data_IF_785664240459
#
_entry.id   IF_785664240459
#
_cell.length_a   1.000
_cell.length_b   1.000
_cell.length_c   1.000
_cell.angle_alpha   90.00
_cell.angle_beta   90.00
_cell.angle_gamma   90.00
#
_symmetry.space_group_name_H-M   'P 1'
#
loop_
_entity.id
_entity.type
_entity.pdbx_description
1 polymer ?
#
# COMPACT_ATOMS: atom_id res chain seq x y z
N UNK A 1 13.92 2.14 14.68
CA UNK A 1 12.59 1.64 15.63
C UNK A 1 11.87 3.32 15.97
N UNK A 2 10.69 3.57 15.00
CA UNK A 2 10.19 5.28 15.41
C UNK A 2 9.25 5.18 16.41
N UNK A 3 9.55 5.58 17.62
CA UNK A 3 8.23 5.07 18.73
C UNK A 3 7.53 6.51 18.74
N UNK A 4 7.59 7.39 17.83
CA UNK A 4 6.70 8.12 17.80
C UNK A 4 7.01 9.05 16.74
N UNK A 5 6.18 9.35 15.59
CA UNK A 5 6.16 10.51 14.35
C UNK A 5 4.85 11.04 14.55
N UNK A 6 5.18 12.61 14.13
CA UNK A 6 4.25 13.60 13.97
C UNK A 6 3.49 13.08 12.96
N UNK A 7 4.20 13.05 11.86
CA UNK A 7 4.04 12.68 10.43
C UNK A 7 5.46 12.01 9.66
N UNK A 8 4.81 10.52 9.26
CA UNK A 8 5.46 9.93 7.83
C UNK A 8 4.79 9.72 6.36
N UNK A 9 5.50 10.86 5.68
CA UNK A 9 5.62 10.57 4.53
C UNK A 9 6.59 10.02 3.95
N UNK A 10 6.31 8.90 2.84
CA UNK A 10 6.89 8.14 1.85
C UNK A 10 6.51 8.41 0.67
N UNK A 11 7.42 8.25 -0.09
CA UNK A 11 7.22 8.54 -1.67
C UNK A 11 7.85 7.72 -2.32
N UNK A 12 7.89 6.60 -2.88
CA UNK A 12 8.48 5.83 -4.16
C UNK A 12 8.05 6.05 -5.47
N UNK A 13 9.02 5.87 -6.35
CA UNK A 13 8.84 6.09 -7.99
C UNK A 13 9.55 4.66 -8.10
N UNK A 14 9.28 3.63 -9.07
CA UNK A 14 9.75 2.58 -9.54
C UNK A 14 9.69 2.76 -11.15
N UNK A 15 10.96 3.03 -11.89
CA UNK A 15 10.82 3.48 -13.63
C UNK A 15 11.85 2.56 -14.21
N UNK A 16 12.19 0.94 -13.97
CA UNK A 16 12.86 0.18 -14.30
C UNK A 16 12.67 -1.23 -14.30
N UNK A 17 12.70 -2.19 -15.55
CA UNK A 17 12.44 -3.21 -15.97
C UNK A 17 12.79 -3.93 -14.49
N UNK A 18 11.68 -4.77 -14.12
CA UNK A 18 12.49 -6.12 -13.41
C UNK A 18 12.18 -5.41 -11.61
N UNK A 19 12.25 -4.73 -11.57
CA UNK A 19 12.53 -3.95 -9.95
C UNK A 19 11.82 -4.70 -9.21
N UNK A 20 12.24 -5.27 -8.27
CA UNK A 20 12.12 -5.64 -6.74
C UNK A 20 12.43 -5.52 -4.99
N UNK A 21 11.15 -5.25 -4.51
CA UNK A 21 11.36 -4.29 -3.66
C UNK A 21 10.96 -4.82 -2.66
N UNK A 22 11.54 -5.67 -1.44
CA UNK A 22 10.89 -5.78 -0.32
C UNK A 22 11.14 -4.46 1.16
N UNK A 23 9.76 -4.54 1.72
CA UNK A 23 10.09 -3.46 2.82
C UNK A 23 9.44 -4.31 4.02
N UNK A 24 9.39 -3.37 5.19
CA UNK A 24 8.60 -3.89 6.33
C UNK A 24 8.99 -2.74 7.53
N UNK A 25 7.91 -1.73 7.60
CA UNK A 25 8.19 -0.97 8.70
C UNK A 25 7.14 -1.21 10.20
N UNK A 26 7.90 -0.68 10.98
CA UNK A 26 7.10 -0.56 12.39
C UNK A 26 6.77 0.65 13.04
N UNK A 27 5.57 0.85 13.39
CA UNK A 27 5.06 2.30 13.92
C UNK A 27 4.73 2.16 14.94
N UNK A 28 4.78 2.95 16.39
CA UNK A 28 4.23 2.52 17.75
C UNK A 28 2.90 3.73 17.77
N UNK A 29 3.41 4.78 17.24
CA UNK A 29 2.19 5.95 17.29
C UNK A 29 2.65 6.73 15.91
N UNK A 30 1.44 7.24 15.68
CA UNK A 30 1.71 8.45 13.97
C UNK A 30 0.49 8.83 14.20
N UNK A 31 0.34 10.13 14.52
CA UNK A 31 -0.66 11.47 13.61
C UNK A 31 -1.12 11.22 12.31
N UNK A 32 -0.17 11.17 11.75
CA UNK A 32 -0.45 11.17 10.21
C UNK A 32 0.79 9.80 9.55
N UNK A 33 0.13 9.44 8.18
CA UNK A 33 0.80 8.14 7.75
C UNK A 33 0.19 8.54 6.41
N UNK A 34 1.41 8.81 5.37
CA UNK A 34 1.06 9.52 4.39
C UNK A 34 2.01 8.57 3.31
N UNK A 35 1.56 7.61 2.40
CA UNK A 35 2.68 6.84 1.58
C UNK A 35 1.92 7.20 0.14
N UNK A 36 2.70 6.96 -1.12
CA UNK A 36 2.63 7.18 -1.91
C UNK A 36 3.51 6.76 -3.02
N UNK A 37 2.92 5.71 -3.96
CA UNK A 37 3.82 4.53 -4.90
C UNK A 37 3.38 5.10 -6.47
N UNK A 38 4.45 5.30 -7.19
CA UNK A 38 4.32 4.97 -8.42
C UNK A 38 5.34 3.85 -9.35
N UNK A 39 4.74 3.16 -9.96
CA UNK A 39 5.47 2.06 -10.77
C UNK A 39 5.34 2.36 -12.14
N UNK A 40 5.99 2.89 -13.10
CA UNK A 40 6.07 2.64 -14.59
C UNK A 40 7.27 2.08 -15.23
N UNK A 41 7.17 0.50 -14.63
CA UNK A 41 8.10 -0.36 -15.58
C UNK A 41 7.40 -1.85 -15.45
N UNK A 42 7.96 -2.74 -16.58
CA UNK A 42 7.81 -4.06 -16.79
C UNK A 42 8.42 -4.95 -15.37
N UNK A 43 7.33 -5.79 -14.82
CA UNK A 43 7.60 -6.94 -14.14
C UNK A 43 7.98 -6.53 -12.84
N UNK A 44 7.56 -5.18 -12.30
CA UNK A 44 7.61 -5.29 -11.16
C UNK A 44 7.22 -6.01 -10.23
N UNK A 45 7.71 -6.18 -8.99
CA UNK A 45 7.38 -7.16 -7.91
C UNK A 45 8.02 -6.53 -6.29
N UNK A 46 6.51 -6.22 -5.79
CA UNK A 46 6.61 -5.28 -4.13
C UNK A 46 6.24 -6.35 -3.66
N UNK A 47 6.99 -6.83 -2.55
CA UNK A 47 6.03 -6.93 -0.93
C UNK A 47 6.34 -6.20 0.26
N UNK A 48 5.39 -5.95 0.90
CA UNK A 48 5.22 -4.76 1.53
C UNK A 48 4.51 -5.49 3.27
N UNK A 49 5.43 -4.88 4.25
CA UNK A 49 4.74 -5.23 5.52
C UNK A 49 4.82 -4.32 6.17
N UNK A 50 3.70 -3.63 7.09
CA UNK A 50 3.36 -2.46 7.89
C UNK A 50 2.95 -2.70 8.91
N UNK A 51 3.30 -2.40 10.27
CA UNK A 51 2.88 -2.71 11.37
C UNK A 51 2.54 -1.55 12.02
N UNK A 52 1.34 -0.94 12.47
CA UNK A 52 0.90 0.30 13.56
C UNK A 52 0.49 -0.26 14.69
N UNK A 53 0.96 0.18 16.08
CA UNK A 53 -0.16 -0.04 16.42
C UNK A 53 -1.43 1.86 16.91
N UNK A 54 -0.81 2.67 16.85
CA UNK A 54 -1.98 3.65 16.52
C UNK A 54 -1.88 4.42 15.46
N UNK A 55 -2.65 4.69 14.77
CA UNK A 55 -2.71 6.07 13.65
C UNK A 55 -3.81 7.15 13.84
N UNK A 56 -3.68 7.81 13.42
CA UNK A 56 -4.82 9.13 13.68
C UNK A 56 -5.66 9.37 11.99
N UNK A 57 -4.41 9.05 10.99
CA UNK A 57 -4.77 8.87 9.92
C UNK A 57 -4.06 8.34 9.19
N UNK A 58 -4.36 7.09 7.90
CA UNK A 58 -3.26 6.38 6.89
C UNK A 58 -4.14 6.78 5.40
N UNK A 59 -3.11 7.58 4.68
CA UNK A 59 -3.46 8.18 3.34
C UNK A 59 -2.21 7.00 2.46
N UNK A 60 -2.88 6.00 1.75
CA UNK A 60 -2.01 5.18 1.05
C UNK A 60 -2.74 5.56 -0.53
N UNK A 61 -1.66 5.91 -1.62
CA UNK A 61 -1.99 6.23 -2.82
C UNK A 61 -1.32 5.24 -3.73
N UNK A 62 -1.54 4.36 -4.37
CA UNK A 62 -0.72 3.71 -5.39
C UNK A 62 -1.42 4.02 -7.00
N UNK A 63 -0.26 4.20 -7.50
CA UNK A 63 -0.39 3.84 -9.53
C UNK A 63 0.67 3.28 -9.71
N UNK A 64 -0.04 2.10 -10.48
CA UNK A 64 0.68 1.33 -11.40
C UNK A 64 0.63 1.38 -12.96
N UNK A 65 1.25 2.09 -13.91
CA UNK A 65 1.14 1.86 -14.90
C UNK A 65 2.08 0.92 -15.62
N UNK A 66 2.27 -0.34 -15.63
CA UNK A 66 3.14 -1.26 -16.58
C UNK A 66 2.55 -2.63 -16.47
N UNK A 67 3.18 -3.35 -17.31
CA UNK A 67 3.21 -4.68 -17.81
C UNK A 67 3.79 -5.22 -16.63
N UNK A 68 2.74 -6.66 -16.12
CA UNK A 68 3.33 -7.83 -15.29
C UNK A 68 3.52 -7.46 -13.68
N UNK A 69 3.01 -6.23 -13.30
CA UNK A 69 3.07 -5.93 -11.61
C UNK A 69 2.54 -7.07 -10.89
N UNK A 70 3.42 -7.42 -10.01
CA UNK A 70 2.94 -7.80 -8.79
C UNK A 70 3.34 -7.31 -6.89
N UNK A 71 2.47 -6.92 -6.92
CA UNK A 71 2.53 -6.64 -5.37
C UNK A 71 1.25 -7.87 -4.02
N UNK A 72 2.37 -7.71 -3.36
CA UNK A 72 1.67 -8.43 -1.60
C UNK A 72 1.93 -7.06 -0.71
N UNK A 73 1.10 -6.73 -0.16
CA UNK A 73 0.68 -6.10 0.95
C UNK A 73 0.47 -6.85 2.10
N UNK A 74 0.99 -6.36 2.97
CA UNK A 74 0.35 -6.94 4.34
C UNK A 74 0.04 -5.71 5.57
N UNK A 75 -0.60 -4.79 6.37
CA UNK A 75 -1.16 -3.97 6.67
C UNK A 75 -1.69 -4.16 8.35
N UNK A 76 -0.82 -4.79 9.66
CA UNK A 76 -1.38 -4.73 10.43
C UNK A 76 -1.63 -3.31 11.45
N UNK A 77 -2.54 -3.25 12.01
CA UNK A 77 -3.17 -1.68 12.55
C UNK A 77 -3.92 -2.21 13.66
N UNK A 78 -3.09 -2.04 14.85
CA UNK A 78 -4.59 -2.14 16.14
C UNK A 78 -5.27 -1.03 16.23
N UNK A 79 -4.98 -0.25 16.01
CA UNK A 79 -5.85 1.24 16.33
C UNK A 79 -5.89 2.54 15.07
N UNK A 80 -6.76 2.71 14.14
CA UNK A 80 -6.80 3.59 13.40
C UNK A 80 -7.88 4.55 13.14
N UNK A 81 -8.15 6.04 13.58
CA UNK A 81 -9.28 6.84 13.32
C UNK A 81 -9.87 6.88 11.94
N UNK A 82 -8.94 6.89 11.10
CA UNK A 82 -9.27 7.11 9.55
C UNK A 82 -8.15 6.00 8.54
N UNK A 83 -8.61 4.88 7.51
CA UNK A 83 -7.84 4.29 6.90
C UNK A 83 -8.55 5.18 5.11
N UNK A 84 -7.52 5.79 4.30
CA UNK A 84 -8.12 5.71 3.30
C UNK A 84 -6.88 5.14 1.92
N UNK A 85 -7.75 4.94 1.29
CA UNK A 85 -6.57 3.78 0.47
C UNK A 85 -7.24 3.80 -1.20
N UNK A 86 -6.11 4.75 -2.16
CA UNK A 86 -6.61 4.47 -3.31
C UNK A 86 -5.52 3.98 -4.04
N UNK A 87 -6.17 3.29 -4.88
CA UNK A 87 -5.45 2.08 -6.18
C UNK A 87 -6.05 2.59 -7.24
N UNK A 88 -4.98 2.27 -8.09
CA UNK A 88 -4.84 3.08 -9.69
C UNK A 88 -3.64 1.80 -10.78
N UNK A 89 -4.38 0.90 -11.22
CA UNK A 89 -3.76 -0.04 -12.00
C UNK A 89 -4.07 0.22 -13.33
N UNK A 90 -3.42 0.61 -14.53
CA UNK A 90 -3.44 0.89 -16.21
C UNK A 90 -2.47 -0.24 -16.52
N UNK A 91 -2.96 -1.70 -16.88
CA UNK A 91 -1.74 -2.40 -17.63
C UNK A 91 -2.30 -3.97 -17.29
N UNK A 92 -1.47 -5.12 -18.07
CA UNK A 92 -1.80 -6.07 -18.58
C UNK A 92 -1.17 -6.93 -17.32
N UNK A 93 -1.50 -8.01 -16.59
CA UNK A 93 -1.57 -8.84 -16.10
C UNK A 93 -0.77 -8.43 -14.16
N UNK A 94 -1.29 -7.93 -13.97
CA UNK A 94 -1.54 -7.22 -12.78
C UNK A 94 -2.07 -7.95 -11.41
N UNK A 95 -1.25 -8.07 -10.47
CA UNK A 95 -1.73 -9.20 -9.66
C UNK A 95 -1.40 -8.36 -8.48
N UNK A 96 -2.60 -8.27 -7.36
CA UNK A 96 -2.54 -7.76 -5.91
C UNK A 96 -2.92 -8.19 -5.31
N UNK A 97 -2.18 -8.59 -4.29
CA UNK A 97 -2.88 -9.64 -2.88
C UNK A 97 -2.64 -8.43 -1.88
N UNK A 98 -3.95 -7.79 -0.73
CA UNK A 98 -3.67 -7.40 0.26
C UNK A 98 -4.39 -7.76 1.40
N UNK A 99 -3.52 -7.78 2.77
CA UNK A 99 -4.09 -8.11 3.75
C UNK A 99 -4.30 -7.68 4.54
N UNK A 100 -5.29 -7.03 5.27
CA UNK A 100 -5.54 -5.75 6.68
C UNK A 100 -5.69 -6.74 7.22
N UNK A 101 -4.96 -6.52 8.53
CA UNK A 101 -5.50 -6.80 10.31
C UNK A 101 -5.70 -5.43 10.89
N UNK A 102 -6.84 -4.79 10.91
CA UNK A 102 -6.97 -4.06 11.60
C UNK A 102 -8.12 -4.49 13.17
N UNK A 103 -7.62 -4.54 14.11
CA UNK A 103 -8.32 -4.38 15.56
C UNK A 103 -9.38 -3.14 15.72
N UNK A 104 -9.27 -2.26 15.23
CA UNK A 104 -10.24 -1.22 15.49
C UNK A 104 -10.12 -0.14 14.47
N UNK A 105 -10.94 0.06 13.61
CA UNK A 105 -11.14 1.28 12.49
C UNK A 105 -12.24 2.01 13.04
N UNK A 106 -12.42 3.42 12.65
CA UNK A 106 -13.43 4.51 12.82
C UNK A 106 -14.15 4.48 11.61
N UNK A 107 -13.51 4.75 10.90
CA UNK A 107 -13.58 5.07 9.38
C UNK A 107 -13.05 4.16 8.19
N UNK A 108 -13.07 3.38 7.43
CA UNK A 108 -12.47 2.70 6.26
C UNK A 108 -12.83 3.12 4.80
N UNK A 109 -12.47 3.98 4.38
CA UNK A 109 -12.57 4.04 2.80
C UNK A 109 -11.24 3.50 1.45
N UNK A 110 -11.70 3.26 0.27
CA UNK A 110 -11.23 2.14 -0.24
C UNK A 110 -11.34 2.39 -1.25
N UNK A 111 -10.70 2.74 -2.66
CA UNK A 111 -11.04 3.49 -4.12
C UNK A 111 -10.06 2.28 -4.35
N UNK A 112 -10.62 1.47 -5.81
CA UNK A 112 -9.77 0.67 -6.26
C UNK A 112 -10.22 1.08 -7.81
N UNK A 113 -9.37 1.66 -8.57
CA UNK A 113 -9.59 1.45 -10.24
C UNK A 113 -8.58 0.50 -11.07
N UNK A 114 -9.21 -0.05 -11.49
CA UNK A 114 -8.27 -1.35 -13.01
C UNK A 114 -8.81 -0.61 -14.28
N UNK A 115 -7.78 -0.56 -15.25
CA UNK A 115 -7.96 -0.83 -16.77
C UNK A 115 -7.36 -1.89 -17.48
N UNK A 116 -7.53 -2.75 -18.07
CA UNK A 116 -6.48 -3.82 -18.49
C UNK A 116 -7.15 -4.84 -18.24
N UNK A 117 -6.63 -5.96 -19.13
CA UNK A 117 -6.51 -7.17 -19.31
C UNK A 117 -6.04 -7.93 -17.98
N UNK A 118 -6.71 -9.05 -17.71
CA UNK A 118 -5.47 -10.04 -17.05
C UNK A 118 -5.49 -9.31 -15.54
N UNK A 119 -6.19 -8.38 -14.63
CA UNK A 119 -6.08 -8.21 -13.30
C UNK A 119 -6.56 -8.57 -12.88
N UNK A 120 -5.93 -9.01 -11.54
CA UNK A 120 -6.69 -10.15 -10.20
C UNK A 120 -6.33 -9.58 -9.33
N UNK A 121 -6.93 -8.95 -8.10
CA UNK A 121 -6.74 -8.16 -6.77
C UNK A 121 -7.80 -9.38 -5.79
N UNK A 122 -7.10 -9.65 -4.68
CA UNK A 122 -7.31 -10.67 -3.79
C UNK A 122 -6.79 -9.60 -2.04
N UNK A 123 -8.43 -9.50 -1.78
CA UNK A 123 -8.10 -8.48 -0.39
C UNK A 123 -8.55 -9.66 0.19
N UNK A 124 -7.87 -9.84 1.49
CA UNK A 124 -7.78 -10.89 3.22
C UNK A 124 -8.34 -10.00 4.31
N UNK A 125 -9.05 -9.50 4.97
CA UNK A 125 -9.17 -8.61 6.06
C UNK A 125 -9.36 -9.60 7.37
#
# INVERSE_FOLDING_TARGET
MTAFSKMMLEKWNALSEGVRIKKTDMTAFSKMMLEKWNALSEGVRIKKTDMTAFSKMMLEKWNALSEGVRIKKTDMTAFSKMMLEKWNALSEGVRIKKTDMTAFSKMMLEKWNALSEGVRIKKLI
#
